data_IF_087517650983
#
_entry.id   IF_087517650983
#
_cell.length_a   1.000
_cell.length_b   1.000
_cell.length_c   1.000
_cell.angle_alpha   90.00
_cell.angle_beta   90.00
_cell.angle_gamma   90.00
#
_symmetry.space_group_name_H-M   'P 1'
#
loop_
_entity.id
_entity.type
_entity.pdbx_description
1 polymer ?
#
# COMPACT_ATOMS: atom_id res chain seq x y z
N UNK A 1 -3.90 -2.91 -1.49
CA UNK A 1 -4.68 -3.26 -2.94
C UNK A 1 -5.04 -4.93 -1.93
N UNK A 2 -6.50 -5.31 -2.92
CA UNK A 2 -7.35 -6.36 -2.50
C UNK A 2 -6.88 -7.51 -3.14
N UNK A 3 -6.18 -8.87 -2.24
CA UNK A 3 -5.29 -9.72 -3.19
C UNK A 3 -6.35 -10.87 -2.70
N UNK A 4 -8.21 -10.84 -2.09
CA UNK A 4 -8.71 -11.68 -1.90
C UNK A 4 -10.18 -11.43 -1.91
N UNK A 5 -11.18 -12.63 -2.10
CA UNK A 5 -12.63 -11.95 -2.14
C UNK A 5 -12.84 -11.11 -0.51
N UNK A 6 -13.15 -10.03 -1.47
CA UNK A 6 -13.52 -8.92 -0.37
C UNK A 6 -15.14 -8.95 -0.30
N UNK A 7 -15.85 -8.86 0.84
CA UNK A 7 -16.94 -8.33 0.67
C UNK A 7 -17.47 -6.77 1.27
N UNK A 8 -18.76 -5.99 0.74
CA UNK A 8 -18.94 -5.02 1.51
C UNK A 8 -20.62 -5.07 2.35
N UNK A 9 -20.66 -4.72 3.23
CA UNK A 9 -22.04 -4.75 3.95
C UNK A 9 -21.88 -2.98 4.64
N UNK A 10 -23.26 -2.56 4.19
CA UNK A 10 -23.78 -1.31 4.57
C UNK A 10 -24.58 -0.98 5.29
N UNK A 11 -24.62 -0.51 6.51
CA UNK A 11 -25.85 -0.40 7.40
C UNK A 11 -26.89 0.51 6.90
N UNK A 12 -28.00 0.87 6.97
CA UNK A 12 -28.98 1.21 6.44
C UNK A 12 -29.21 2.97 7.15
N UNK A 13 -28.93 3.36 6.26
CA UNK A 13 -29.69 4.93 6.67
C UNK A 13 -30.33 5.62 6.04
N UNK A 14 -30.84 7.01 6.14
CA UNK A 14 -32.02 7.59 5.12
C UNK A 14 -31.30 7.94 3.96
N UNK A 15 -29.60 7.74 3.50
CA UNK A 15 -28.90 8.12 2.01
C UNK A 15 -29.13 6.89 1.34
N UNK A 16 -29.45 5.90 2.23
CA UNK A 16 -29.33 4.47 1.14
C UNK A 16 -29.64 4.34 0.21
N UNK A 17 -30.33 4.94 -0.58
CA UNK A 17 -30.86 5.19 -1.86
C UNK A 17 -29.18 6.01 -2.81
N UNK A 18 -29.06 6.90 -2.17
CA UNK A 18 -27.98 7.24 -2.83
C UNK A 18 -26.39 5.99 -2.69
N UNK A 19 -26.06 5.03 -1.91
CA UNK A 19 -25.92 4.30 -2.03
C UNK A 19 -25.61 3.38 -2.85
N UNK A 20 -27.48 2.87 -3.13
CA UNK A 20 -27.48 1.93 -4.15
C UNK A 20 -26.71 2.37 -5.20
N UNK A 21 -27.02 3.54 -6.05
CA UNK A 21 -27.01 4.49 -7.07
C UNK A 21 -25.17 4.88 -7.28
N UNK A 22 -24.40 4.63 -6.47
CA UNK A 22 -22.99 4.76 -6.33
C UNK A 22 -22.91 3.38 -6.64
N UNK A 23 -23.32 1.93 -5.81
CA UNK A 23 -22.88 0.53 -6.27
C UNK A 23 -23.52 0.35 -7.41
N UNK A 24 -24.23 0.82 -8.42
CA UNK A 24 -24.33 0.13 -9.51
C UNK A 24 -23.29 0.93 -10.89
N UNK A 25 -23.15 2.21 -9.57
CA UNK A 25 -22.02 2.60 -10.87
C UNK A 25 -20.82 1.83 -11.16
N UNK A 26 -20.62 1.13 -10.07
CA UNK A 26 -19.62 0.26 -9.95
C UNK A 26 -20.05 -1.46 -10.77
N UNK A 27 -21.17 -2.23 -10.30
CA UNK A 27 -21.98 -2.83 -11.31
C UNK A 27 -23.19 -2.80 -11.03
N UNK A 28 -23.49 -2.49 -13.23
CA UNK A 28 -24.93 -2.50 -12.92
C UNK A 28 -25.85 -3.16 -12.94
N UNK A 29 -25.18 -4.30 -13.40
CA UNK A 29 -25.88 -6.03 -13.38
C UNK A 29 -27.02 -6.23 -11.94
N UNK A 30 -26.51 -5.52 -10.26
CA UNK A 30 -27.31 -5.52 -9.36
C UNK A 30 -28.58 -4.61 -9.33
N UNK A 31 -29.53 -5.67 -9.26
CA UNK A 31 -30.73 -4.74 -9.64
C UNK A 31 -30.65 -4.03 -8.13
N UNK A 32 -31.83 -2.57 -8.18
CA UNK A 32 -31.93 -1.62 -7.52
C UNK A 32 -32.80 -2.47 -5.74
N UNK A 33 -33.35 -3.53 -6.00
CA UNK A 33 -34.58 -4.27 -5.48
C UNK A 33 -33.60 -5.01 -4.37
N UNK A 34 -32.63 -5.82 -5.21
CA UNK A 34 -31.57 -6.59 -3.95
C UNK A 34 -30.65 -5.92 -3.49
N UNK A 35 -30.29 -4.89 -3.97
CA UNK A 35 -29.40 -4.15 -2.94
C UNK A 35 -29.85 -3.64 -1.72
N UNK A 36 -31.22 -3.00 -2.02
CA UNK A 36 -32.10 -2.16 -0.68
C UNK A 36 -32.37 -3.95 -0.09
N UNK A 37 -32.53 -4.78 -0.63
CA UNK A 37 -32.84 -5.88 0.59
C UNK A 37 -31.58 -6.42 1.41
N UNK A 38 -30.48 -6.45 0.74
CA UNK A 38 -29.21 -6.60 1.14
C UNK A 38 -29.10 -5.45 2.24
N UNK A 39 -29.22 -4.24 2.13
CA UNK A 39 -28.60 -3.52 2.78
C UNK A 39 -29.93 -3.37 4.04
N UNK A 40 -31.78 -3.97 3.97
CA UNK A 40 -32.59 -3.84 5.01
C UNK A 40 -32.26 -5.00 5.71
N UNK A 41 -31.49 -6.11 5.13
CA UNK A 41 -31.12 -7.30 5.95
C UNK A 41 -29.95 -7.12 6.99
N UNK A 42 -28.59 -6.12 6.23
CA UNK A 42 -27.04 -6.31 6.41
C UNK A 42 -26.55 -7.28 6.25
N UNK A 43 -26.99 -7.66 5.37
CA UNK A 43 -25.88 -8.49 3.99
C UNK A 43 -25.03 -8.53 2.88
N UNK A 44 -24.20 -8.93 2.70
CA UNK A 44 -23.43 -8.14 1.51
C UNK A 44 -24.23 -7.93 0.39
N UNK A 45 -23.72 -6.50 0.52
CA UNK A 45 -24.23 -5.42 -1.05
C UNK A 45 -23.36 -5.97 -2.25
N UNK A 46 -22.43 -6.17 -1.77
CA UNK A 46 -21.30 -6.33 -3.23
C UNK A 46 -19.92 -6.38 -2.76
N UNK A 47 -18.81 -7.24 -3.61
CA UNK A 47 -18.04 -7.74 -3.17
C UNK A 47 -17.09 -7.48 -4.61
N UNK A 48 -15.67 -7.91 -4.38
CA UNK A 48 -14.27 -7.82 -5.14
C UNK A 48 -14.19 -9.15 -4.80
N UNK A 49 -14.22 -10.01 -6.25
CA UNK A 49 -13.40 -11.41 -6.31
C UNK A 49 -12.18 -11.05 -7.16
N UNK A 50 -10.73 -11.08 -6.90
CA UNK A 50 -9.52 -11.03 -7.51
C UNK A 50 -9.52 -12.21 -8.67
N UNK A 51 -10.16 -13.06 -8.53
CA UNK A 51 -9.86 -14.38 -9.93
C UNK A 51 -11.32 -13.92 -10.76
N UNK A 52 -12.46 -13.07 -10.32
CA UNK A 52 -13.31 -13.18 -11.28
C UNK A 52 -12.62 -12.18 -12.37
N UNK A 53 -11.41 -12.33 -13.48
CA UNK A 53 -11.49 -11.38 -14.21
C UNK A 53 -12.27 -10.99 -15.48
N UNK A 54 -13.52 -11.01 -15.12
CA UNK A 54 -14.49 -10.91 -16.18
C UNK A 54 -15.74 -9.67 -15.88
N UNK A 55 -15.41 -8.75 -14.98
CA UNK A 55 -16.20 -7.43 -15.54
C UNK A 55 -15.61 -6.99 -16.20
N UNK A 56 -16.29 -6.93 -18.13
CA UNK A 56 -16.37 -6.31 -18.66
C UNK A 56 -17.12 -5.24 -18.37
N UNK A 57 -16.07 -4.10 -18.15
CA UNK A 57 -17.00 -2.61 -17.93
C UNK A 57 -16.60 -1.74 -19.38
N UNK A 58 -17.67 -1.70 -20.03
CA UNK A 58 -17.81 -0.69 -21.73
C UNK A 58 -17.22 -1.48 -22.66
N UNK A 59 -17.00 -2.89 -22.65
CA UNK A 59 -16.98 -3.57 -23.90
C UNK A 59 -14.83 -3.31 -23.77
N UNK A 60 -14.51 -3.65 -23.31
CA UNK A 60 -12.78 -3.47 -22.71
C UNK A 60 -11.88 -4.43 -22.59
N UNK A 61 -11.00 -5.32 -22.69
CA UNK A 61 -10.44 -5.69 -22.47
C UNK A 61 -9.27 -5.10 -20.96
N UNK A 62 -10.14 -4.91 -19.72
CA UNK A 62 -8.95 -4.01 -18.92
C UNK A 62 -8.28 -5.25 -18.01
N UNK A 63 -7.04 -5.45 -17.75
CA UNK A 63 -6.33 -6.07 -17.08
C UNK A 63 -6.95 -5.80 -15.14
N UNK A 64 -6.27 -6.51 -14.27
CA UNK A 64 -7.25 -6.85 -12.99
C UNK A 64 -6.81 -5.28 -11.77
N UNK A 65 -5.77 -4.53 -12.68
CA UNK A 65 -5.81 -3.57 -11.88
C UNK A 65 -6.78 -2.36 -12.09
N UNK A 66 -7.63 -2.23 -13.18
CA UNK A 66 -9.15 -1.39 -12.94
C UNK A 66 -9.89 -1.85 -12.79
N UNK A 67 -10.06 -3.03 -12.19
CA UNK A 67 -10.92 -3.51 -11.20
C UNK A 67 -10.87 -3.61 -9.78
N UNK A 68 -10.06 -3.44 -9.19
CA UNK A 68 -9.48 -3.05 -8.54
C UNK A 68 -9.94 -1.40 -7.96
N UNK A 69 -9.06 -0.55 -9.06
CA UNK A 69 -9.63 0.93 -8.92
C UNK A 69 -10.71 1.01 -8.91
N UNK A 70 -11.76 0.81 -9.87
CA UNK A 70 -12.97 0.57 -9.27
C UNK A 70 -13.82 -0.12 -8.28
N UNK A 71 -13.15 -1.03 -7.91
CA UNK A 71 -13.20 -0.98 -6.70
C UNK A 71 -13.50 -0.14 -5.15
N UNK A 72 -12.15 -0.18 -5.36
CA UNK A 72 -11.79 0.85 -4.33
C UNK A 72 -12.20 2.58 -4.67
N UNK A 73 -12.44 3.00 -5.50
CA UNK A 73 -13.40 4.07 -6.08
C UNK A 73 -14.59 4.52 -5.67
N UNK A 74 -15.23 3.15 -5.57
CA UNK A 74 -16.46 3.18 -5.12
C UNK A 74 -16.57 3.13 -3.46
N UNK A 75 -15.84 2.44 -2.95
CA UNK A 75 -15.44 2.33 -1.29
C UNK A 75 -15.60 3.67 -0.71
N UNK A 76 -14.56 4.98 -1.75
CA UNK A 76 -14.38 6.11 -1.38
C UNK A 76 -15.34 6.69 -1.69
N UNK A 77 -16.20 6.45 -2.45
CA UNK A 77 -17.47 7.29 -3.04
C UNK A 77 -18.60 6.98 -1.95
N UNK A 78 -18.88 6.03 -1.61
CA UNK A 78 -19.95 5.67 -0.32
C UNK A 78 -19.16 6.12 0.99
N UNK A 79 -18.14 6.34 1.02
CA UNK A 79 -17.73 6.48 2.31
C UNK A 79 -17.75 8.37 2.31
N UNK A 80 -17.48 9.08 1.67
CA UNK A 80 -17.79 10.45 1.20
C UNK A 80 -19.04 10.70 0.98
N UNK A 81 -19.88 10.16 0.52
CA UNK A 81 -21.55 9.90 0.71
C UNK A 81 -21.83 9.29 2.31
N UNK A 82 -21.08 9.36 3.52
CA UNK A 82 -21.52 9.28 4.35
C UNK A 82 -21.93 8.10 4.49
N UNK A 83 -21.47 6.78 3.85
CA UNK A 83 -22.18 5.43 4.19
C UNK A 83 -21.45 4.61 5.39
N UNK A 84 -22.09 3.94 6.15
CA UNK A 84 -21.25 3.32 7.42
C UNK A 84 -21.44 1.61 6.81
N UNK A 85 -20.32 1.71 6.58
CA UNK A 85 -19.38 0.00 5.78
C UNK A 85 -19.00 -0.64 6.41
N UNK A 86 -18.59 -2.17 6.54
CA UNK A 86 -18.06 -2.88 6.91
C UNK A 86 -17.23 -3.53 5.80
N UNK A 87 -16.04 -3.41 5.20
CA UNK A 87 -14.92 -3.68 4.37
C UNK A 87 -14.30 -4.99 5.02
N UNK A 88 -14.33 -6.55 4.38
CA UNK A 88 -13.45 -7.42 5.38
C UNK A 88 -13.74 -8.85 4.31
N UNK A 89 -12.32 -9.22 4.20
CA UNK A 89 -11.71 -10.59 3.87
C UNK A 89 -11.53 -11.24 4.86
N UNK A 90 -11.20 -12.76 4.19
CA UNK A 90 -10.82 -13.96 5.30
C UNK A 90 -9.56 -13.36 6.22
N UNK A 91 -8.94 -12.48 6.28
CA UNK A 91 -8.01 -11.75 6.85
C UNK A 91 -8.38 -10.56 8.15
N UNK A 92 -9.33 -10.30 7.85
CA UNK A 92 -10.32 -9.33 8.85
C UNK A 92 -10.86 -7.93 7.89
N UNK A 93 -11.16 -6.88 8.79
CA UNK A 93 -12.02 -6.07 8.38
C UNK A 93 -10.97 -4.68 8.13
N UNK A 94 -11.50 -4.22 7.07
CA UNK A 94 -10.29 -3.35 6.49
C UNK A 94 -11.26 -1.77 7.13
N UNK A 95 -10.44 -1.44 8.33
CA UNK A 95 -10.81 0.04 9.77
C UNK A 95 -11.03 1.18 8.75
N UNK A 96 -10.11 1.32 7.02
CA UNK A 96 -9.57 2.83 6.64
C UNK A 96 -11.23 3.06 5.98
N UNK A 97 -12.05 2.09 5.83
CA UNK A 97 -13.46 1.98 5.50
C UNK A 97 -14.40 2.35 6.16
N UNK A 98 -14.03 2.01 7.56
CA UNK A 98 -15.08 2.05 8.77
C UNK A 98 -15.86 3.62 9.14
N UNK A 99 -16.40 4.41 9.02
CA UNK A 99 -16.79 5.34 9.61
C UNK A 99 -17.40 5.14 10.81
N UNK A 100 -17.56 3.90 11.43
CA UNK A 100 -18.00 4.56 12.64
C UNK A 100 -16.63 4.41 14.20
N UNK A 101 -15.73 4.46 13.32
CA UNK A 101 -14.23 4.99 14.15
C UNK A 101 -14.29 6.53 14.40
N UNK A 102 -14.97 7.58 14.90
CA UNK A 102 -14.56 8.82 15.17
C UNK A 102 -13.17 8.66 15.39
N UNK A 103 -12.75 9.63 13.79
CA UNK A 103 -11.47 10.14 14.26
C UNK A 103 -11.36 10.90 15.22
N UNK A 104 -10.84 10.18 16.26
CA UNK A 104 -10.41 10.74 17.91
C UNK A 104 -9.18 11.52 17.09
N UNK A 105 -9.48 13.42 16.83
CA UNK A 105 -8.57 14.03 16.50
C UNK A 105 -7.22 13.43 17.48
N UNK A 106 -6.14 12.85 16.70
CA UNK A 106 -5.07 13.07 17.93
C UNK A 106 -4.46 14.15 17.95
N UNK A 107 -4.54 14.75 19.31
CA UNK A 107 -4.39 16.36 19.88
C UNK A 107 -2.59 15.66 19.69
N UNK A 108 -1.70 16.10 18.70
CA UNK A 108 -0.54 17.05 18.64
C UNK A 108 0.44 15.76 19.92
N UNK A 109 0.58 14.16 19.42
CA UNK A 109 1.99 14.05 20.04
C UNK A 109 2.68 13.58 19.01
N UNK A 110 2.81 13.88 17.92
CA UNK A 110 3.30 13.67 16.94
C UNK A 110 5.04 13.55 16.92
N UNK A 111 5.19 14.92 17.73
CA UNK A 111 6.67 15.41 18.08
C UNK A 111 7.43 14.29 18.50
N UNK A 112 6.95 13.44 19.72
CA UNK A 112 7.49 12.79 20.52
C UNK A 112 7.81 11.37 20.25
N UNK A 113 6.56 10.65 19.16
CA UNK A 113 6.55 9.84 18.60
C UNK A 113 7.74 9.62 17.42
N UNK A 114 7.51 10.64 17.07
CA UNK A 114 8.53 10.71 15.52
C UNK A 114 10.11 10.69 16.35
N UNK A 115 10.07 11.64 17.46
CA UNK A 115 12.07 10.77 17.85
C UNK A 115 12.23 10.27 18.20
N UNK A 116 11.37 9.36 18.81
CA UNK A 116 11.48 7.72 19.46
C UNK A 116 11.95 6.63 18.15
N UNK A 117 11.25 7.33 16.71
CA UNK A 117 11.52 6.37 16.08
C UNK A 117 12.65 6.29 15.14
N UNK A 118 12.75 7.86 15.09
CA UNK A 118 14.17 8.18 14.28
C UNK A 118 15.29 7.56 15.42
N UNK A 119 14.96 7.93 16.38
CA UNK A 119 16.02 7.38 17.38
C UNK A 119 16.82 5.58 17.61
N UNK A 120 15.58 4.84 17.01
CA UNK A 120 15.52 3.66 17.06
C UNK A 120 16.36 3.12 15.91
N UNK A 121 16.01 4.31 14.79
CA UNK A 121 16.18 4.02 13.65
C UNK A 121 18.31 4.23 13.35
N UNK A 122 18.25 5.78 13.91
CA UNK A 122 19.85 6.27 14.22
C UNK A 122 20.27 4.68 15.16
N UNK A 123 19.76 4.23 16.16
CA UNK A 123 20.38 3.26 16.69
C UNK A 123 20.83 1.85 16.11
N UNK A 124 20.17 1.51 14.92
CA UNK A 124 20.04 0.22 14.34
C UNK A 124 21.51 0.49 13.05
N UNK A 125 21.10 1.83 12.32
CA UNK A 125 21.86 1.38 11.29
C UNK A 125 22.71 3.23 10.88
N UNK A 126 23.88 3.18 10.50
CA UNK A 126 24.55 4.42 9.76
C UNK A 126 23.94 4.81 8.47
N UNK A 127 22.52 5.11 8.38
CA UNK A 127 22.14 6.03 7.18
C UNK A 127 22.72 6.88 6.77
N UNK A 128 22.62 7.39 5.52
CA UNK A 128 22.98 8.63 4.77
C UNK A 128 22.47 10.13 5.34
N UNK A 129 23.40 10.99 5.42
CA UNK A 129 22.27 12.40 5.97
C UNK A 129 21.23 12.20 5.03
N UNK A 130 20.99 12.42 4.08
CA UNK A 130 19.72 13.10 2.75
C UNK A 130 19.02 11.98 3.13
N UNK A 131 19.37 11.15 3.48
CA UNK A 131 18.35 9.39 3.67
C UNK A 131 17.58 10.11 5.18
N UNK A 132 18.51 10.34 6.19
CA UNK A 132 17.28 10.80 7.64
C UNK A 132 17.04 11.91 7.54
N UNK A 133 17.16 12.72 6.82
CA UNK A 133 16.70 14.34 6.41
C UNK A 133 15.69 13.84 5.58
N UNK A 134 15.19 12.68 4.59
CA UNK A 134 14.29 12.78 3.94
C UNK A 134 13.16 11.79 4.93
N UNK A 135 13.55 11.10 6.09
CA UNK A 135 12.81 10.35 7.13
C UNK A 135 12.23 11.01 8.20
N UNK A 136 13.17 12.09 8.32
CA UNK A 136 12.30 13.11 9.48
C UNK A 136 11.30 14.26 9.08
N UNK A 137 11.14 13.87 7.67
CA UNK A 137 9.90 15.02 6.97
C UNK A 137 9.02 13.71 6.41
N UNK A 138 9.01 12.18 6.88
CA UNK A 138 8.41 11.46 5.80
C UNK A 138 8.05 10.58 6.83
N UNK A 139 6.75 10.68 7.31
CA UNK A 139 6.82 9.71 8.20
C UNK A 139 5.83 8.54 7.99
N UNK A 140 5.40 8.41 7.33
CA UNK A 140 4.66 7.79 6.52
C UNK A 140 4.77 7.17 5.09
N UNK A 141 5.33 5.90 4.85
CA UNK A 141 5.18 5.47 3.16
C UNK A 141 4.31 6.78 2.04
N UNK A 142 5.31 6.91 0.87
CA UNK A 142 4.66 7.48 -0.07
C UNK A 142 4.76 6.77 -1.76
N UNK A 143 3.84 6.58 -2.37
CA UNK A 143 3.24 6.00 -3.48
C UNK A 143 3.80 6.91 -4.50
N UNK A 144 4.86 6.55 -5.60
CA UNK A 144 5.22 7.61 -6.14
C UNK A 144 5.51 6.85 -7.48
N UNK A 145 5.09 7.97 -8.86
CA UNK A 145 4.44 7.30 -9.77
C UNK A 145 6.24 7.67 -10.74
N UNK A 146 7.09 6.89 -10.93
CA UNK A 146 7.92 7.04 -11.99
C UNK A 146 8.15 6.50 -13.64
N UNK A 147 8.79 6.52 -14.30
CA UNK A 147 9.12 5.87 -15.83
C UNK A 147 10.56 5.37 -15.63
N UNK A 148 10.23 4.02 -16.03
CA UNK A 148 11.34 3.01 -15.62
C UNK A 148 11.59 2.18 -16.95
N UNK A 149 12.73 3.03 -17.14
CA UNK A 149 12.57 2.67 -19.12
C UNK A 149 14.16 1.33 -18.69
N UNK A 150 14.71 1.72 -17.30
CA UNK A 150 15.94 0.37 -17.03
C UNK A 150 15.27 -1.23 -17.55
N UNK A 151 14.14 -1.07 -16.23
CA UNK A 151 13.63 -2.60 -16.23
C UNK A 151 12.45 -2.80 -17.45
N UNK A 152 12.31 -1.98 -17.88
CA UNK A 152 11.42 -2.17 -19.73
C UNK A 152 9.98 -1.82 -19.18
N UNK A 153 9.28 -1.00 -17.87
CA UNK A 153 8.51 -0.60 -17.65
C UNK A 153 8.08 1.00 -17.75
N UNK A 154 7.29 1.23 -18.72
CA UNK A 154 6.67 2.61 -19.19
C UNK A 154 6.53 3.33 -17.62
N UNK A 155 5.78 3.11 -16.85
CA UNK A 155 5.56 3.53 -15.42
C UNK A 155 5.33 2.71 -14.30
N UNK A 156 6.39 2.56 -13.26
CA UNK A 156 5.89 1.63 -11.91
C UNK A 156 5.76 2.74 -10.56
N UNK A 157 4.77 2.13 -10.18
CA UNK A 157 4.46 3.01 -8.14
C UNK A 157 5.28 2.17 -7.41
N UNK A 158 6.25 3.07 -7.17
CA UNK A 158 6.97 2.38 -6.21
C UNK A 158 6.95 2.99 -4.46
N UNK A 159 6.51 2.60 -3.53
CA UNK A 159 6.21 2.37 -2.35
C UNK A 159 7.94 3.04 -1.39
N UNK A 160 7.75 4.13 -1.23
CA UNK A 160 9.16 4.39 -1.13
C UNK A 160 9.03 4.66 0.59
N UNK A 161 9.50 3.94 1.59
CA UNK A 161 9.23 3.90 3.52
C UNK A 161 9.41 5.25 3.47
N UNK A 162 8.81 5.60 4.24
CA UNK A 162 8.28 6.41 5.58
C UNK A 162 9.27 5.44 6.91
N UNK A 163 9.53 6.67 7.78
CA UNK A 163 10.29 6.39 9.21
C UNK A 163 9.54 5.35 9.79
N UNK A 164 8.05 5.40 10.09
CA UNK A 164 7.41 4.45 10.80
C UNK A 164 7.27 3.15 9.90
N UNK A 165 7.22 2.93 8.94
CA UNK A 165 7.22 1.76 7.83
C UNK A 165 8.80 0.59 7.69
N UNK A 166 9.84 1.91 8.00
CA UNK A 166 11.32 1.32 7.43
C UNK A 166 11.48 0.06 7.86
N UNK A 167 11.58 -0.19 9.36
CA UNK A 167 12.07 -1.33 10.29
C UNK A 167 11.08 -2.50 9.89
N UNK A 168 9.82 -2.29 9.70
CA UNK A 168 9.04 -3.59 9.56
C UNK A 168 9.08 -3.53 7.87
N UNK A 169 9.67 -2.93 7.21
CA UNK A 169 9.67 -3.13 5.38
C UNK A 169 10.97 -4.05 5.68
N UNK A 170 12.10 -3.62 5.99
CA UNK A 170 13.20 -4.56 6.68
C UNK A 170 13.36 -5.82 6.88
N UNK A 171 12.55 -5.56 8.22
CA UNK A 171 12.01 -7.16 8.45
C UNK A 171 11.43 -8.07 7.62
N UNK A 172 10.12 -7.51 6.83
CA UNK A 172 9.80 -8.00 5.60
C UNK A 172 10.48 -8.79 4.80
N UNK A 173 11.95 -8.43 4.57
CA UNK A 173 12.66 -9.17 3.25
C UNK A 173 13.87 -9.99 4.29
N UNK A 174 14.56 -9.45 5.73
CA UNK A 174 15.99 -9.72 6.43
C UNK A 174 15.68 -10.91 7.31
N UNK A 175 14.04 -10.91 7.35
CA UNK A 175 13.78 -12.37 8.51
C UNK A 175 12.91 -13.10 8.27
N UNK A 176 13.25 -14.46 8.77
CA UNK A 176 12.14 -15.60 8.53
C UNK A 176 11.36 -15.58 9.66
N UNK A 177 9.76 -15.30 9.51
CA UNK A 177 9.42 -15.45 10.91
C UNK A 177 8.84 -16.39 11.13
N UNK A 178 9.14 -17.83 10.12
CA UNK A 178 8.77 -19.13 10.16
C UNK A 178 9.82 -19.80 11.43
N UNK A 179 10.79 -19.22 11.36
CA UNK A 179 12.30 -20.15 12.06
C UNK A 179 12.70 -19.15 13.02
N UNK A 180 12.40 -17.74 13.02
CA UNK A 180 12.17 -17.18 14.11
C UNK A 180 13.92 -16.29 14.22
N UNK A 181 14.16 -16.27 12.65
CA UNK A 181 16.06 -15.86 12.52
C UNK A 181 15.57 -14.96 11.01
N UNK A 182 16.92 -14.29 11.14
CA UNK A 182 17.63 -13.50 10.29
C UNK A 182 17.76 -14.70 9.10
N UNK A 183 17.45 -14.19 7.65
CA UNK A 183 18.05 -14.76 6.33
C UNK A 183 19.14 -14.72 6.33
N UNK A 184 19.98 -15.70 6.00
CA UNK A 184 21.23 -15.95 6.08
C UNK A 184 21.96 -15.63 4.51
N UNK A 185 21.13 -15.32 3.95
CA UNK A 185 21.29 -14.55 2.19
C UNK A 185 21.17 -13.27 2.47
N UNK A 186 20.84 -12.25 3.43
CA UNK A 186 20.39 -11.55 3.30
C UNK A 186 21.97 -10.54 4.09
N UNK A 187 22.62 -9.72 3.11
CA UNK A 187 23.47 -8.71 3.44
C UNK A 187 22.96 -7.61 4.61
N UNK A 188 23.54 -7.61 5.47
CA UNK A 188 23.12 -6.87 7.31
C UNK A 188 23.40 -5.41 6.52
N UNK A 189 24.27 -5.02 5.65
CA UNK A 189 24.28 -3.30 5.14
C UNK A 189 23.52 -3.09 3.81
N UNK A 190 22.74 -4.03 3.15
CA UNK A 190 21.73 -3.81 2.32
C UNK A 190 19.93 -3.58 3.21
N UNK A 191 20.08 -2.20 3.07
CA UNK A 191 18.78 -1.50 3.88
C UNK A 191 17.65 -1.23 2.94
N UNK A 192 16.48 -1.60 2.93
CA UNK A 192 15.29 -1.86 2.16
C UNK A 192 14.36 -0.18 2.75
N UNK A 193 14.81 0.27 1.40
CA UNK A 193 14.51 1.96 1.96
C UNK A 193 12.56 2.27 0.63
N UNK A 194 12.71 1.13 -0.20
CA UNK A 194 11.04 1.05 -1.02
C UNK A 194 10.93 -0.13 -1.62
N UNK A 195 10.00 -0.40 -2.39
CA UNK A 195 9.52 -1.73 -2.83
C UNK A 195 8.33 -1.31 -3.80
N UNK A 196 8.48 -2.08 -5.24
CA UNK A 196 7.98 -2.53 -6.29
C UNK A 196 7.38 -3.38 -6.23
N UNK A 197 6.30 -3.83 -5.74
CA UNK A 197 5.02 -5.38 -5.97
C UNK A 197 5.62 -6.03 -5.35
N UNK A 198 6.97 -6.48 -4.57
CA UNK A 198 7.52 -6.89 -3.36
C UNK A 198 8.72 -7.25 -3.66
N UNK A 199 9.03 -6.53 -5.20
CA UNK A 199 10.42 -6.02 -5.06
C UNK A 199 11.11 -4.96 -4.39
N UNK A 200 12.57 -5.34 -3.52
CA UNK A 200 13.19 -4.15 -2.89
C UNK A 200 14.16 -3.65 -3.82
N UNK A 201 13.85 -2.58 -2.88
CA UNK A 201 14.74 -1.04 -3.41
C UNK A 201 16.44 -1.54 -2.23
N UNK A 202 17.17 -1.15 -2.40
CA UNK A 202 18.22 -1.53 -1.18
C UNK A 202 19.03 -0.30 -1.72
N UNK A 203 19.57 0.50 -0.29
CA UNK A 203 20.46 1.42 0.08
C UNK A 203 22.15 0.01 0.53
N UNK A 204 23.14 0.57 0.25
CA UNK A 204 24.50 -0.45 0.49
C UNK A 204 24.96 0.81 1.62
N UNK A 205 24.92 1.11 2.66
CA UNK A 205 25.33 1.65 3.98
C UNK A 205 27.02 1.59 4.00
N UNK A 206 27.47 0.57 3.99
CA UNK A 206 28.75 0.24 3.51
C UNK A 206 29.65 0.88 2.63
N UNK A 207 28.99 1.79 1.25
CA UNK A 207 29.78 2.50 0.24
C UNK A 207 29.15 4.12 0.93
N UNK A 208 30.16 4.65 1.20
CA UNK A 208 29.83 6.38 1.15
C UNK A 208 28.88 6.83 0.26
N UNK A 209 28.79 6.43 -1.21
CA UNK A 209 27.50 7.10 -1.72
C UNK A 209 26.50 6.46 -1.67
N UNK A 210 26.11 5.14 -0.89
CA UNK A 210 24.97 4.30 -0.56
C UNK A 210 24.25 4.20 -1.89
N UNK A 211 24.74 3.77 -3.12
CA UNK A 211 24.14 3.28 -4.39
C UNK A 211 22.84 2.46 -4.21
N UNK A 212 21.92 2.40 -4.76
CA UNK A 212 20.40 2.33 -4.62
C UNK A 212 20.32 0.70 -5.35
N UNK A 213 20.22 -0.39 -4.75
CA UNK A 213 19.94 -1.69 -5.84
C UNK A 213 18.47 -1.90 -5.76
N UNK A 214 18.15 -2.98 -6.75
CA UNK A 214 17.18 -3.31 -6.86
C UNK A 214 17.14 -4.90 -7.15
N UNK A 215 16.42 -5.52 -6.49
CA UNK A 215 16.21 -7.24 -6.73
C UNK A 215 14.47 -7.38 -6.97
N UNK A 216 14.62 -8.87 -7.80
CA UNK A 216 13.09 -9.35 -7.98
C UNK A 216 13.59 -10.33 -6.92
N UNK A 217 12.13 -10.17 -6.37
CA UNK A 217 11.10 -11.09 -5.61
C UNK A 217 11.26 -12.99 -6.37
N UNK A 218 10.98 -13.83 -5.41
CA UNK A 218 11.01 -15.17 -6.00
C UNK A 218 11.96 -15.76 -6.69
N UNK A 219 13.29 -15.65 -6.47
CA UNK A 219 14.30 -16.12 -7.54
C UNK A 219 15.08 -16.81 -6.66
N UNK A 220 15.74 -17.84 -7.03
CA UNK A 220 16.27 -19.26 -5.99
C UNK A 220 17.10 -17.71 -4.79
N UNK A 221 17.78 -16.83 -5.83
CA UNK A 221 18.75 -16.06 -5.15
C UNK A 221 18.97 -14.71 -5.09
N UNK A 222 18.96 -13.79 -4.00
CA UNK A 222 18.69 -12.60 -4.92
C UNK A 222 19.99 -11.92 -5.80
N UNK A 223 19.69 -11.53 -6.66
CA UNK A 223 20.40 -10.72 -7.73
C UNK A 223 20.11 -9.54 -7.70
N UNK A 224 20.68 -8.67 -7.13
CA UNK A 224 21.20 -7.06 -6.73
C UNK A 224 21.75 -6.39 -7.66
N UNK A 225 20.94 -5.80 -8.65
CA UNK A 225 21.97 -4.60 -9.79
C UNK A 225 21.74 -3.45 -9.03
N UNK A 226 22.37 -2.41 -10.37
CA UNK A 226 22.20 -1.34 -9.06
C UNK A 226 21.56 -0.29 -10.43
N UNK A 227 20.53 0.00 -9.34
CA UNK A 227 19.31 0.94 -9.80
C UNK A 227 19.62 2.46 -9.97
N UNK A 228 20.24 2.97 -8.85
CA UNK A 228 21.02 4.67 -9.02
C UNK A 228 22.33 4.41 -8.21
N UNK A 229 23.52 5.59 -8.57
CA UNK A 229 24.58 5.67 -8.35
C UNK A 229 24.59 5.81 -7.07
N UNK A 230 23.68 6.67 -6.16
CA UNK A 230 23.62 7.01 -5.21
C UNK A 230 21.86 6.94 -4.55
N UNK A 231 21.51 7.26 -3.22
CA UNK A 231 20.65 7.86 -2.34
C UNK A 231 20.34 9.08 -3.04
N UNK A 232 20.92 9.91 -3.37
CA UNK A 232 20.94 11.33 -3.77
C UNK A 232 20.11 10.76 -4.62
N UNK A 233 20.99 10.77 -5.92
CA UNK A 233 20.32 10.57 -7.40
C UNK A 233 18.91 9.79 -7.57
N UNK A 234 18.55 8.51 -6.53
CA UNK A 234 17.37 8.08 -6.11
C UNK A 234 16.49 9.15 -5.77
N UNK A 235 16.86 9.83 -4.79
CA UNK A 235 15.48 10.99 -4.49
C UNK A 235 15.37 11.83 -5.56
N UNK A 236 16.42 11.87 -6.38
CA UNK A 236 15.75 13.38 -7.02
C UNK A 236 15.38 12.94 -8.48
N UNK A 237 15.24 11.30 -8.42
CA UNK A 237 14.61 10.86 -9.34
C UNK A 237 13.43 10.63 -9.36
N UNK A 238 12.81 10.59 -7.65
CA UNK A 238 11.38 10.53 -7.12
C UNK A 238 11.31 11.84 -6.79
N UNK A 239 11.78 12.97 -7.21
CA UNK A 239 11.16 13.98 -7.30
C UNK A 239 11.39 14.78 -5.80
N UNK A 240 12.34 14.40 -4.82
CA UNK A 240 12.70 14.87 -3.63
C UNK A 240 13.89 15.56 -3.50
N UNK A 241 13.61 16.84 -3.44
CA UNK A 241 14.88 17.88 -3.37
C UNK A 241 15.52 18.14 -1.66
#
# INVERSE_FOLDING_TARGET
MFYQYTTVKIEKDKNYIQYIKIIRNYDNSLSMSQLKKSIDNGEVVFSFDPKDNHIIANGKDNTDYFLETYFVRTLKALKKAGAKMTVEDCYGVYHEFDNNKKEKKKKTTSKKTDISIMEEIEKRWRLPKIYLDYLKTHAKSQYIKIEDEKNGYDIIEIEMYGAKDLVKGQEGYSYNPLENKPIDEWEENLIVIANYEGDPFCIDISDDKSPVFYAMHGMDEWGFDIYADSIEAFLEMLGFE
#
